data_IF_103041285008
#
_entry.id   IF_103041285008
#
_cell.length_a   1.000
_cell.length_b   1.000
_cell.length_c   1.000
_cell.angle_alpha   90.00
_cell.angle_beta   90.00
_cell.angle_gamma   90.00
#
_symmetry.space_group_name_H-M   'P 1'
#
loop_
_entity.id
_entity.type
_entity.pdbx_description
1 polymer ?
#
# COMPACT_ATOMS: atom_id res chain seq x y z
N UNK A 1 -16.69 -18.73 21.95
CA UNK A 1 -15.95 -17.20 22.27
C UNK A 1 -16.31 -16.38 20.54
N UNK A 2 -17.58 -15.81 20.39
CA UNK A 2 -17.84 -15.18 19.15
C UNK A 2 -16.40 -14.23 19.10
N UNK A 3 -15.71 -14.44 18.48
CA UNK A 3 -14.62 -13.46 18.33
C UNK A 3 -15.16 -12.18 16.95
N UNK A 4 -15.06 -10.86 18.07
CA UNK A 4 -15.35 -9.78 17.55
C UNK A 4 -14.84 -9.36 15.88
N UNK A 5 -15.14 -9.33 15.03
CA UNK A 5 -14.39 -8.78 13.69
C UNK A 5 -13.95 -7.52 14.10
N UNK A 6 -12.53 -7.48 13.41
CA UNK A 6 -11.77 -6.20 13.57
C UNK A 6 -12.32 -4.70 12.61
N UNK A 7 -12.33 -3.79 13.33
CA UNK A 7 -13.16 -2.32 12.99
C UNK A 7 -11.81 -1.37 13.51
N UNK A 8 -11.36 -1.63 12.62
CA UNK A 8 -9.66 -0.67 12.92
C UNK A 8 -9.64 0.73 12.27
N UNK A 9 -9.33 1.72 12.88
CA UNK A 9 -8.84 2.67 12.25
C UNK A 9 -7.64 3.34 11.84
N UNK A 10 -6.99 3.77 10.76
CA UNK A 10 -5.62 4.52 10.44
C UNK A 10 -5.80 6.18 11.02
N UNK A 11 -5.01 6.56 12.09
CA UNK A 11 -4.98 7.19 12.96
C UNK A 11 -3.77 7.79 12.97
N UNK A 12 -3.39 8.98 12.16
CA UNK A 12 -1.90 9.10 12.11
C UNK A 12 -1.43 10.49 13.01
N UNK A 13 -0.05 10.01 13.97
CA UNK A 13 0.18 11.14 14.92
C UNK A 13 -0.58 12.35 14.65
N UNK A 14 -0.54 13.28 14.21
CA UNK A 14 -0.91 14.60 13.88
C UNK A 14 -2.15 15.06 14.14
N UNK A 15 -3.32 13.98 13.95
CA UNK A 15 -4.45 14.30 14.78
C UNK A 15 -4.22 13.77 16.25
N UNK A 16 -3.50 12.76 16.94
CA UNK A 16 -3.13 12.82 18.20
C UNK A 16 -2.73 14.48 19.43
N UNK A 17 -2.15 15.08 18.25
CA UNK A 17 -1.00 15.72 18.55
C UNK A 17 -2.21 17.49 18.29
N UNK A 18 -2.96 17.44 17.02
CA UNK A 18 -4.29 18.43 16.92
C UNK A 18 -5.62 18.79 17.78
N UNK A 19 -6.33 16.96 18.12
CA UNK A 19 -7.51 16.84 18.35
C UNK A 19 -6.91 15.92 20.52
N UNK A 20 -6.31 15.91 20.74
CA UNK A 20 -6.02 15.33 21.50
C UNK A 20 -6.09 13.58 21.59
N UNK A 21 -5.11 12.91 22.38
CA UNK A 21 -5.60 11.31 22.66
C UNK A 21 -7.02 10.95 22.75
N UNK A 22 -7.68 11.64 23.92
CA UNK A 22 -8.17 11.22 24.80
C UNK A 22 -9.69 11.22 23.95
N UNK A 23 -9.83 12.76 22.91
CA UNK A 23 -10.55 13.34 21.89
C UNK A 23 -11.09 12.24 21.04
N UNK A 24 -9.81 11.60 19.96
CA UNK A 24 -9.66 10.71 19.41
C UNK A 24 -10.39 9.31 19.82
N UNK A 25 -9.48 8.84 20.82
CA UNK A 25 -10.44 7.66 20.98
C UNK A 25 -11.46 7.12 21.74
N UNK A 26 -11.89 8.43 22.51
CA UNK A 26 -13.52 8.59 23.11
C UNK A 26 -14.42 8.14 21.63
N UNK A 27 -14.24 9.26 20.77
CA UNK A 27 -14.84 9.19 19.19
C UNK A 27 -14.89 7.80 18.62
N UNK A 28 -13.52 6.95 18.71
CA UNK A 28 -13.30 5.62 17.89
C UNK A 28 -14.18 4.49 18.86
N UNK A 29 -14.13 4.77 20.32
CA UNK A 29 -15.01 3.93 21.31
C UNK A 29 -16.37 3.43 20.95
N UNK A 30 -16.73 5.16 20.87
CA UNK A 30 -18.21 5.26 20.55
C UNK A 30 -18.80 4.73 19.66
N UNK A 31 -17.90 4.15 18.13
CA UNK A 31 -18.95 3.81 17.16
C UNK A 31 -17.92 1.93 17.01
N UNK A 32 -17.37 1.62 17.94
CA UNK A 32 -16.97 0.10 18.48
C UNK A 32 -15.91 -0.08 17.56
N UNK A 33 -15.20 0.72 17.54
CA UNK A 33 -13.23 0.95 16.87
C UNK A 33 -12.98 0.08 18.02
N UNK A 34 -12.40 -1.12 17.08
CA UNK A 34 -11.44 -2.10 18.35
C UNK A 34 -10.17 -2.34 18.34
N UNK A 35 -9.17 -1.33 17.25
CA UNK A 35 -8.22 -1.07 16.59
C UNK A 35 -7.62 -0.29 16.02
N UNK A 36 -6.47 0.53 16.25
CA UNK A 36 -5.98 1.74 15.77
C UNK A 36 -4.73 1.85 15.13
N UNK A 37 -4.26 1.57 14.20
CA UNK A 37 -2.60 2.07 13.96
C UNK A 37 -2.37 3.60 13.67
N UNK A 38 -1.16 3.70 14.19
CA UNK A 38 -0.33 5.15 13.54
C UNK A 38 1.02 4.61 12.91
N UNK A 39 2.04 5.48 13.03
CA UNK A 39 3.12 5.65 12.41
C UNK A 39 3.93 6.57 13.81
N UNK A 40 5.42 5.56 13.76
CA UNK A 40 6.34 6.30 14.69
C UNK A 40 6.87 7.66 14.24
N UNK A 41 6.38 8.75 13.96
CA UNK A 41 6.76 9.90 13.79
C UNK A 41 5.95 10.71 14.91
N UNK A 42 6.44 12.33 14.76
CA UNK A 42 5.46 13.56 14.62
C UNK A 42 5.58 14.10 13.46
N UNK A 43 4.50 15.44 13.65
CA UNK A 43 4.57 16.33 12.51
C UNK A 43 4.14 17.98 13.34
N UNK A 44 4.83 18.85 12.58
CA UNK A 44 4.02 19.71 12.72
C UNK A 44 4.00 20.77 11.38
N UNK A 45 3.53 22.03 11.33
CA UNK A 45 3.80 22.67 10.30
C UNK A 45 4.75 23.52 9.66
N UNK A 46 5.07 22.94 8.63
CA UNK A 46 6.11 23.95 7.59
C UNK A 46 5.26 25.16 6.74
N UNK A 47 6.31 25.30 5.76
CA UNK A 47 5.99 26.33 4.71
C UNK A 47 6.09 25.39 3.28
N UNK A 48 5.93 25.38 2.66
CA UNK A 48 6.03 24.97 0.92
C UNK A 48 7.35 24.63 0.83
N UNK A 49 8.71 25.31 1.22
CA UNK A 49 9.56 25.03 0.66
C UNK A 49 10.43 23.94 1.55
N UNK A 50 9.72 23.57 3.03
CA UNK A 50 10.35 22.74 3.94
C UNK A 50 9.32 22.05 4.15
N UNK A 51 8.31 21.53 3.93
CA UNK A 51 7.49 20.66 4.16
C UNK A 51 6.78 20.18 2.76
N UNK A 52 6.23 18.82 3.22
CA UNK A 52 5.72 17.63 2.61
C UNK A 52 4.29 18.70 2.42
N UNK A 53 3.30 18.45 1.35
CA UNK A 53 2.00 18.58 1.28
C UNK A 53 0.98 17.82 1.77
N UNK A 54 0.54 17.77 2.97
CA UNK A 54 -0.65 17.18 3.75
C UNK A 54 -1.80 17.71 2.76
N UNK A 55 -2.89 16.77 1.96
CA UNK A 55 -2.94 15.14 2.04
C UNK A 55 -1.70 15.41 0.86
N UNK A 56 -0.92 14.20 0.50
CA UNK A 56 0.01 13.66 -0.38
C UNK A 56 -0.80 14.17 -1.67
N UNK A 57 0.29 14.21 -2.58
CA UNK A 57 -0.09 14.67 -3.76
C UNK A 57 -0.21 13.36 -4.84
N UNK A 58 0.26 12.04 -3.93
CA UNK A 58 0.06 10.84 -5.38
C UNK A 58 0.90 11.24 -6.80
N UNK A 59 2.48 11.26 -6.85
CA UNK A 59 2.77 11.70 -8.45
C UNK A 59 1.89 12.76 -8.77
N UNK A 60 1.00 13.50 -8.01
CA UNK A 60 0.36 14.47 -9.03
C UNK A 60 -0.84 14.57 -8.74
N UNK A 61 -1.77 13.37 -8.92
CA UNK A 61 -2.99 12.98 -9.07
C UNK A 61 -3.86 13.02 -8.26
N UNK A 62 -3.07 13.24 -6.99
CA UNK A 62 -3.92 13.94 -5.46
C UNK A 62 -3.80 14.84 -5.16
N UNK A 63 -3.50 15.66 -5.98
CA UNK A 63 -3.47 17.23 -5.74
C UNK A 63 -5.24 17.99 -5.76
N UNK A 64 -5.83 17.37 -5.82
CA UNK A 64 -7.49 17.46 -5.60
C UNK A 64 -7.83 17.09 -3.76
N UNK A 65 -7.27 16.68 -3.39
CA UNK A 65 -7.57 16.05 -2.14
C UNK A 65 -7.96 17.21 -1.05
N UNK A 66 -8.77 16.96 0.12
CA UNK A 66 -8.84 17.93 1.06
C UNK A 66 -9.28 16.87 1.83
N UNK A 67 -8.82 17.28 2.87
CA UNK A 67 -9.52 16.48 4.68
C UNK A 67 -10.29 16.67 4.98
N UNK A 68 -11.42 16.04 5.62
CA UNK A 68 -12.41 16.28 6.04
C UNK A 68 -12.60 16.93 7.26
N UNK A 69 -11.31 15.89 8.06
CA UNK A 69 -11.31 16.65 9.06
C UNK A 69 -10.06 17.54 9.31
N UNK A 70 -10.19 18.65 9.39
CA UNK A 70 -8.98 19.74 9.72
C UNK A 70 -7.77 19.35 10.65
N UNK A 71 -6.89 19.92 9.88
CA UNK A 71 -5.57 19.62 10.65
C UNK A 71 -5.36 21.11 11.27
N UNK A 72 -4.90 20.97 12.71
CA UNK A 72 -5.27 22.31 13.43
C UNK A 72 -5.81 23.67 12.23
N UNK A 73 -6.51 22.90 12.06
CA UNK A 73 -7.26 24.13 11.32
C UNK A 73 -7.64 24.52 9.83
N UNK A 74 -6.77 23.25 9.14
CA UNK A 74 -6.63 23.28 8.02
C UNK A 74 -6.57 21.80 7.42
N UNK A 75 -7.49 22.39 5.61
CA UNK A 75 -7.84 20.87 5.24
C UNK A 75 -6.81 20.63 3.69
N UNK A 76 -5.76 21.35 3.82
CA UNK A 76 -4.60 21.00 3.13
C UNK A 76 -3.17 22.39 3.93
N UNK A 77 -2.09 21.90 3.87
CA UNK A 77 -1.36 22.35 4.34
C UNK A 77 0.31 21.52 4.17
N UNK A 78 1.31 22.18 4.68
CA UNK A 78 2.21 22.13 4.51
C UNK A 78 3.47 21.47 5.91
N UNK A 79 4.07 20.31 5.51
CA UNK A 79 4.17 20.19 7.51
C UNK A 79 5.47 18.82 7.17
N UNK A 80 6.33 19.48 8.42
CA UNK A 80 7.19 18.65 8.51
C UNK A 80 7.35 17.19 9.58
N UNK A 81 8.19 16.36 9.46
CA UNK A 81 8.32 15.50 10.40
C UNK A 81 9.60 14.90 10.89
N UNK A 82 9.30 14.19 12.31
CA UNK A 82 10.76 13.63 12.91
C UNK A 82 10.18 12.74 13.52
N UNK A 83 11.13 11.74 14.35
CA UNK A 83 11.15 10.35 14.73
C UNK A 83 10.01 10.64 16.37
N UNK A 84 8.97 10.16 16.50
CA UNK A 84 8.92 9.92 17.25
C UNK A 84 9.17 9.69 18.73
N UNK A 85 10.62 9.13 18.83
CA UNK A 85 11.28 8.80 19.73
C UNK A 85 12.79 8.97 19.25
N UNK A 86 14.11 8.37 20.34
CA UNK A 86 15.25 8.82 19.92
C UNK A 86 15.64 7.38 19.37
N UNK A 87 16.12 7.10 18.04
CA UNK A 87 16.54 5.63 17.79
C UNK A 87 17.34 5.39 18.44
N UNK A 88 18.06 3.53 18.92
CA UNK A 88 19.24 3.11 19.47
C UNK A 88 20.53 3.37 18.25
N UNK A 89 21.47 4.41 18.29
CA UNK A 89 21.69 4.23 16.92
C UNK A 89 22.74 2.92 17.06
N UNK A 90 23.32 2.15 18.02
CA UNK A 90 23.84 0.88 18.16
C UNK A 90 23.11 -0.10 17.38
N UNK A 91 22.47 -0.02 16.92
CA UNK A 91 21.38 -0.78 16.36
C UNK A 91 21.75 -0.78 14.53
N UNK A 92 22.16 0.42 14.16
CA UNK A 92 22.05 0.88 12.88
C UNK A 92 23.78 1.04 12.56
N UNK A 93 24.40 0.84 13.31
CA UNK A 93 26.29 1.19 13.31
C UNK A 93 26.60 0.47 11.99
N UNK A 94 27.53 1.11 11.37
CA UNK A 94 27.80 0.80 9.85
C UNK A 94 27.14 0.21 8.98
N UNK A 95 25.78 0.30 8.71
CA UNK A 95 24.79 0.25 7.82
C UNK A 95 24.72 1.58 7.12
N UNK A 96 24.26 1.20 5.40
CA UNK A 96 24.28 2.22 4.54
C UNK A 96 23.04 3.30 5.09
N UNK A 97 22.20 2.76 5.69
CA UNK A 97 20.85 3.78 6.02
C UNK A 97 20.89 3.80 7.20
N UNK A 98 20.53 4.90 7.78
CA UNK A 98 20.47 5.34 9.49
C UNK A 98 18.82 6.02 9.42
N UNK A 99 18.84 6.20 10.61
CA UNK A 99 17.30 6.42 11.22
C UNK A 99 17.21 7.95 10.82
N UNK A 100 15.86 8.72 10.95
CA UNK A 100 16.02 10.21 11.01
C UNK A 100 16.25 10.78 12.46
N UNK A 101 17.28 11.60 12.27
CA UNK A 101 17.68 12.41 13.55
C UNK A 101 16.59 12.79 14.16
N UNK A 102 16.83 12.46 15.94
CA UNK A 102 15.81 13.10 16.33
C UNK A 102 16.09 14.89 16.87
N UNK A 103 14.91 15.43 16.83
CA UNK A 103 15.04 17.01 16.92
C UNK A 103 14.07 17.64 18.16
N UNK A 104 13.80 19.20 18.17
CA UNK A 104 13.29 19.78 19.27
C UNK A 104 11.59 19.29 18.84
N UNK A 105 11.31 18.69 17.93
CA UNK A 105 9.72 18.28 17.66
C UNK A 105 9.47 17.20 18.38
N UNK A 106 10.64 16.19 18.50
CA UNK A 106 10.56 14.91 18.73
C UNK A 106 10.57 14.41 20.22
N UNK A 107 11.41 16.00 20.94
CA UNK A 107 11.27 16.06 22.36
C UNK A 107 10.12 16.79 22.93
N UNK A 108 9.31 17.45 22.09
CA UNK A 108 8.70 18.07 22.52
C UNK A 108 6.77 17.46 22.25
N UNK A 109 6.66 16.50 21.54
CA UNK A 109 5.64 15.58 20.75
C UNK A 109 5.88 14.29 20.99
N UNK A 110 6.85 13.55 21.11
CA UNK A 110 6.84 12.56 21.16
C UNK A 110 6.29 11.48 21.65
N UNK A 111 6.07 11.85 22.88
CA UNK A 111 5.40 11.54 24.19
C UNK A 111 3.94 10.83 23.75
N UNK A 112 3.42 11.47 22.68
CA UNK A 112 1.87 11.28 21.92
C UNK A 112 2.00 9.97 21.84
N UNK A 113 2.71 9.14 21.64
CA UNK A 113 2.82 8.08 21.12
C UNK A 113 2.71 6.83 21.95
N UNK A 114 3.37 7.15 22.88
CA UNK A 114 3.47 6.21 24.45
C UNK A 114 2.02 6.39 24.92
N UNK A 115 1.46 7.81 25.22
CA UNK A 115 -0.29 7.78 25.80
C UNK A 115 -0.71 7.30 24.70
N UNK A 116 -1.07 7.26 23.48
CA UNK A 116 -1.78 6.69 22.57
C UNK A 116 -1.96 5.28 23.06
N UNK A 117 -0.86 4.68 23.25
CA UNK A 117 -0.79 3.10 23.41
C UNK A 117 -1.02 2.72 24.80
N UNK A 118 -0.75 3.36 25.47
CA UNK A 118 -1.25 3.64 27.42
C UNK A 118 -2.83 3.44 27.47
N UNK A 119 -3.23 4.69 26.42
CA UNK A 119 -4.87 5.10 26.65
C UNK A 119 -5.54 4.30 25.96
N UNK A 120 -5.13 3.63 24.88
CA UNK A 120 -5.95 3.27 23.95
C UNK A 120 -5.99 1.36 24.68
N UNK A 121 -5.15 0.70 25.09
CA UNK A 121 -5.23 -0.36 25.93
C UNK A 121 -6.14 -0.33 27.16
N UNK A 122 -5.77 1.13 28.05
CA UNK A 122 -7.37 1.44 29.33
C UNK A 122 -8.63 1.00 28.76
N UNK A 123 -8.62 1.39 27.06
CA UNK A 123 -10.17 1.23 26.77
C UNK A 123 -10.43 -0.57 25.95
N UNK A 124 -9.46 -1.01 25.77
CA UNK A 124 -9.68 -2.31 24.99
C UNK A 124 -9.26 -2.38 23.50
N UNK A 125 -8.56 -1.36 22.86
CA UNK A 125 -8.27 -0.90 21.90
C UNK A 125 -6.89 -1.09 21.56
N UNK A 126 -6.81 -2.23 20.49
CA UNK A 126 -5.49 -2.46 20.08
C UNK A 126 -4.75 -1.70 19.25
N UNK A 127 -3.51 -1.42 19.37
CA UNK A 127 -2.32 -0.84 18.64
C UNK A 127 -1.32 -1.14 17.83
N UNK A 128 -1.82 -0.47 16.68
CA UNK A 128 -0.50 -1.39 15.67
C UNK A 128 0.64 -0.13 15.03
N UNK A 129 1.34 -0.45 14.73
CA UNK A 129 2.54 0.68 13.98
C UNK A 129 2.39 0.44 12.57
N UNK A 130 2.10 1.04 11.27
CA UNK A 130 2.12 0.91 9.89
C UNK A 130 3.35 1.66 9.74
N UNK A 131 5.00 1.06 9.29
CA UNK A 131 5.81 1.18 8.36
C UNK A 131 6.47 0.92 6.62
N UNK A 132 6.81 1.51 6.48
CA UNK A 132 7.27 1.16 4.88
C UNK A 132 8.09 -0.01 4.92
N UNK A 133 7.71 -0.86 3.98
CA UNK A 133 8.51 -2.38 4.03
C UNK A 133 10.02 -1.93 3.25
N UNK A 134 9.73 -1.08 2.10
CA UNK A 134 11.26 -1.20 1.30
C UNK A 134 11.23 -0.04 0.61
N UNK A 135 10.87 1.01 1.91
CA UNK A 135 11.74 2.97 1.63
C UNK A 135 12.43 3.20 2.94
N UNK A 136 13.08 3.27 3.08
CA UNK A 136 14.23 3.73 4.06
C UNK A 136 14.70 5.18 3.94
N UNK A 137 15.11 5.68 5.07
CA UNK A 137 14.88 5.69 6.61
C UNK A 137 13.44 5.79 6.98
N UNK A 138 12.27 6.23 6.12
CA UNK A 138 11.34 6.78 6.25
C UNK A 138 10.18 5.53 6.67
N UNK A 139 9.66 5.67 7.89
CA UNK A 139 8.38 5.57 8.36
C UNK A 139 6.82 5.74 7.95
N UNK A 140 7.31 7.07 6.71
CA UNK A 140 5.88 7.27 5.53
C UNK A 140 6.49 7.48 4.68
N UNK A 141 5.53 6.97 3.33
CA UNK A 141 6.18 7.13 2.21
C UNK A 141 6.35 8.48 1.91
N UNK A 142 5.92 9.61 2.25
CA UNK A 142 6.37 10.75 2.05
C UNK A 142 7.43 11.54 2.20
N UNK A 143 8.76 10.74 3.08
CA UNK A 143 9.95 10.71 3.93
C UNK A 143 10.73 9.93 4.18
N UNK A 144 11.32 9.24 2.89
CA UNK A 144 12.27 8.46 2.52
C UNK A 144 12.41 7.74 0.83
N UNK A 145 13.55 7.36 0.40
CA UNK A 145 13.42 6.73 -0.90
C UNK A 145 14.48 6.50 -0.98
N UNK A 146 15.20 5.36 -1.79
CA UNK A 146 16.21 4.85 -2.13
C UNK A 146 17.44 5.51 -2.33
N UNK A 147 19.15 4.91 -2.17
CA UNK A 147 19.77 5.45 -2.62
C UNK A 147 19.62 4.94 -3.90
N UNK A 148 20.77 5.68 -5.28
CA UNK A 148 20.34 5.34 -6.46
C UNK A 148 21.22 3.91 -6.85
N UNK A 149 21.84 3.47 -6.29
CA UNK A 149 22.40 2.08 -6.00
C UNK A 149 21.05 0.49 -5.64
N UNK A 150 20.60 1.57 -4.84
CA UNK A 150 19.43 0.47 -4.25
C UNK A 150 18.11 0.62 -5.08
N UNK A 151 17.94 1.89 -6.23
CA UNK A 151 16.61 1.60 -6.75
C UNK A 151 16.66 1.01 -7.73
N UNK A 152 15.25 0.14 -7.90
CA UNK A 152 15.02 -1.17 -8.95
C UNK A 152 15.05 -0.32 -10.03
N UNK A 153 15.69 -1.22 -11.52
CA UNK A 153 15.81 -0.99 -11.87
C UNK A 153 14.43 -1.42 -13.26
N UNK A 154 14.54 -1.36 -14.66
CA UNK A 154 13.67 -1.20 -15.70
C UNK A 154 14.56 -2.57 -16.92
N UNK A 155 14.16 -3.27 -17.62
CA UNK A 155 14.84 -4.66 -18.28
C UNK A 155 15.89 -3.72 -18.82
N UNK A 156 16.53 -2.40 -19.40
CA UNK A 156 17.15 -1.25 -19.86
C UNK A 156 18.40 -0.86 -19.19
N UNK A 157 17.76 -1.31 -17.96
CA UNK A 157 18.73 -1.01 -16.63
C UNK A 157 18.65 0.92 -16.38
N UNK A 158 17.80 1.49 -16.73
CA UNK A 158 17.04 2.55 -16.11
C UNK A 158 16.05 2.50 -14.83
N UNK A 159 16.02 3.65 -14.52
CA UNK A 159 14.69 3.96 -13.31
C UNK A 159 13.84 4.37 -13.98
N UNK A 160 12.57 3.60 -13.80
CA UNK A 160 11.12 4.35 -13.72
C UNK A 160 11.16 5.98 -13.57
N UNK A 161 10.57 6.28 -14.44
CA UNK A 161 10.54 8.47 -14.20
C UNK A 161 9.26 8.42 -13.28
N UNK A 162 8.16 7.57 -13.36
CA UNK A 162 7.30 8.08 -12.58
C UNK A 162 6.74 7.07 -11.44
N UNK A 163 6.97 7.42 -9.83
CA UNK A 163 6.55 6.36 -9.31
C UNK A 163 5.88 7.07 -8.12
N UNK A 164 4.43 6.38 -7.88
CA UNK A 164 3.86 7.14 -6.53
C UNK A 164 5.10 5.81 -5.19
N UNK A 165 4.60 4.95 -5.01
CA UNK A 165 5.85 3.94 -4.28
C UNK A 165 7.51 4.35 -4.57
N UNK A 166 7.57 4.97 -3.48
CA UNK A 166 9.40 5.36 -3.86
C UNK A 166 9.93 4.07 -3.11
N UNK A 167 9.81 2.26 -3.58
CA UNK A 167 10.59 1.34 -2.91
C UNK A 167 11.85 1.17 -3.53
N UNK A 168 12.74 0.82 -2.59
CA UNK A 168 13.63 0.15 -2.73
C UNK A 168 13.68 -1.03 -3.64
N UNK A 169 15.02 -1.82 -4.57
CA UNK A 169 15.19 -3.42 -4.76
C UNK A 169 14.39 -3.82 -3.74
N UNK A 170 13.51 -4.77 -3.08
CA UNK A 170 12.88 -5.72 -2.25
C UNK A 170 14.74 -6.96 -2.11
N UNK A 171 15.66 -7.24 -3.12
CA UNK A 171 16.99 -7.61 -2.86
C UNK A 171 17.80 -7.10 -2.16
N UNK A 172 17.97 -5.82 -2.15
CA UNK A 172 18.84 -4.87 -1.76
C UNK A 172 19.15 -5.20 0.22
N UNK A 173 20.28 -5.92 0.88
CA UNK A 173 21.03 -5.94 1.78
C UNK A 173 20.98 -4.67 2.26
N UNK A 174 21.26 -3.38 1.82
CA UNK A 174 21.41 -2.29 2.63
C UNK A 174 19.71 -1.98 2.94
N UNK A 175 18.58 -2.14 2.44
CA UNK A 175 17.36 -1.94 2.50
C UNK A 175 16.90 -3.16 3.93
N UNK A 176 17.14 -4.34 3.45
CA UNK A 176 16.60 -4.99 4.52
C UNK A 176 17.34 -5.23 5.76
N UNK A 177 19.16 -5.00 6.05
CA UNK A 177 19.61 -4.83 7.03
C UNK A 177 19.15 -3.48 8.11
N UNK A 178 18.95 -2.18 7.51
CA UNK A 178 17.99 -0.84 7.99
C UNK A 178 16.80 -1.87 8.78
N UNK A 179 16.17 -2.32 8.08
CA UNK A 179 14.86 -2.78 8.10
C UNK A 179 14.59 -4.00 9.08
N UNK A 180 15.78 -4.87 9.36
CA UNK A 180 16.06 -5.51 10.33
C UNK A 180 16.38 -4.43 11.95
N UNK A 181 17.35 -3.79 11.94
CA UNK A 181 17.76 -2.68 12.69
C UNK A 181 16.13 -2.48 13.12
N UNK A 182 15.46 -1.12 12.37
CA UNK A 182 14.44 -0.62 12.52
C UNK A 182 13.18 -1.32 13.53
N UNK A 183 13.23 -2.70 13.17
CA UNK A 183 12.03 -3.18 13.60
C UNK A 183 12.69 -3.75 15.16
N UNK A 184 13.58 -4.54 15.24
CA UNK A 184 14.38 -4.28 16.69
C UNK A 184 14.33 -3.12 17.63
N UNK A 185 13.96 -1.79 16.80
CA UNK A 185 13.84 -0.90 17.44
C UNK A 185 12.88 -0.45 17.96
N UNK A 186 12.37 -0.72 17.11
CA UNK A 186 10.46 -0.25 17.48
C UNK A 186 9.86 -1.54 18.59
N UNK A 187 10.32 -3.10 18.24
CA UNK A 187 9.84 -3.63 19.33
C UNK A 187 10.89 -3.48 20.56
N UNK A 188 12.04 -3.25 20.55
CA UNK A 188 12.60 -2.40 22.01
C UNK A 188 11.80 -1.74 22.49
N UNK A 189 11.63 -0.31 21.61
CA UNK A 189 11.15 1.15 22.30
C UNK A 189 9.60 0.81 22.30
N UNK A 190 8.98 0.51 21.84
CA UNK A 190 7.55 0.13 22.35
C UNK A 190 6.83 -1.64 22.46
N UNK A 191 7.52 -1.71 23.33
CA UNK A 191 7.06 -3.54 23.56
C UNK A 191 5.88 -3.59 23.97
N UNK A 192 4.63 -2.80 24.49
CA UNK A 192 3.36 -2.93 24.41
C UNK A 192 2.76 -2.91 23.34
N UNK A 193 3.21 -2.61 22.19
CA UNK A 193 2.25 -2.89 20.56
C UNK A 193 1.57 -4.04 20.28
N UNK A 194 0.27 -4.05 19.85
CA UNK A 194 0.02 -5.41 19.93
C UNK A 194 0.45 -5.74 18.36
N UNK A 195 1.03 -5.02 17.36
CA UNK A 195 1.52 -5.40 16.28
C UNK A 195 2.27 -4.33 15.39
N UNK A 196 2.95 -5.22 14.06
CA UNK A 196 3.04 -4.24 13.41
C UNK A 196 2.42 -4.48 11.37
N UNK A 197 2.08 -3.21 11.15
CA UNK A 197 1.97 -3.56 9.50
C UNK A 197 2.93 -3.21 8.78
N UNK A 198 3.05 -3.64 7.75
CA UNK A 198 3.85 -3.38 7.06
C UNK A 198 3.57 -3.14 5.40
N UNK A 199 3.59 -1.76 5.22
CA UNK A 199 3.70 -1.42 3.60
C UNK A 199 4.44 -1.87 2.73
N UNK A 200 3.57 -2.08 1.56
CA UNK A 200 4.15 -2.55 0.46
C UNK A 200 5.01 -3.37 0.59
N UNK A 201 5.48 -4.74 0.55
CA UNK A 201 6.13 -5.28 0.65
C UNK A 201 6.30 -6.48 -0.83
N UNK A 202 6.01 -5.55 -1.61
CA UNK A 202 6.26 -5.82 -3.19
C UNK A 202 6.53 -4.46 -3.84
N UNK A 203 6.50 -4.62 -5.38
CA UNK A 203 6.77 -3.55 -6.14
C UNK A 203 5.13 -2.84 -6.50
N UNK A 204 4.68 -2.23 -6.10
CA UNK A 204 3.28 -2.02 -6.06
C UNK A 204 3.06 -1.25 -7.29
N UNK A 205 1.92 -1.57 -8.17
CA UNK A 205 1.62 -1.21 -9.19
C UNK A 205 0.71 -0.19 -9.65
N UNK A 206 1.54 0.91 -8.93
CA UNK A 206 0.98 2.17 -9.23
C UNK A 206 0.86 2.98 -10.60
N UNK A 207 2.06 2.55 -11.08
CA UNK A 207 2.59 2.98 -12.84
C UNK A 207 2.76 1.28 -13.24
N UNK A 208 2.83 1.29 -14.91
CA UNK A 208 2.93 -0.29 -15.67
C UNK A 208 3.80 -0.25 -15.65
N UNK A 209 5.30 0.74 -15.07
CA UNK A 209 6.54 0.69 -15.10
C UNK A 209 6.70 -0.17 -14.05
N UNK A 210 6.17 0.11 -12.71
CA UNK A 210 6.37 -0.46 -11.53
C UNK A 210 6.22 -2.28 -11.85
N UNK A 211 5.55 -2.84 -12.61
CA UNK A 211 5.32 -4.59 -12.52
C UNK A 211 6.79 -4.92 -13.80
N UNK A 212 7.39 -4.12 -14.30
CA UNK A 212 8.81 -4.46 -15.16
C UNK A 212 9.66 -4.05 -14.64
N UNK A 213 9.62 -4.12 -13.52
CA UNK A 213 11.37 -3.65 -12.65
C UNK A 213 11.11 -5.15 -11.63
N UNK A 214 12.11 -5.81 -11.11
CA UNK A 214 13.27 -5.26 -10.98
C UNK A 214 14.39 -5.82 -11.73
N UNK A 215 15.42 -5.31 -12.24
CA UNK A 215 16.69 -5.53 -12.90
C UNK A 215 18.14 -4.83 -12.55
N UNK A 216 17.54 -4.69 -11.71
CA UNK A 216 18.90 -4.17 -10.61
C UNK A 216 19.96 -5.23 -10.56
N UNK A 217 21.41 -5.13 -9.57
CA UNK A 217 22.60 -5.64 -9.90
C UNK A 217 22.26 -6.64 -8.43
N UNK A 218 21.12 -5.87 -7.88
CA UNK A 218 20.85 -6.52 -6.21
C UNK A 218 19.74 -7.84 -6.57
N UNK A 219 18.88 -7.47 -7.57
CA UNK A 219 17.91 -8.26 -8.21
C UNK A 219 19.19 -9.52 -9.07
N UNK A 220 19.62 -9.07 -9.57
CA UNK A 220 20.60 -10.36 -10.46
C UNK A 220 21.45 -10.80 -9.59
N UNK A 221 21.74 -11.21 -8.21
CA UNK A 221 22.65 -11.09 -7.46
C UNK A 221 21.36 -12.53 -6.84
N UNK A 222 19.98 -12.22 -6.55
CA UNK A 222 18.41 -12.66 -6.00
C UNK A 222 18.54 -13.99 -6.55
N UNK A 223 18.55 -13.72 -8.20
CA UNK A 223 18.18 -13.95 -8.98
C UNK A 223 19.52 -15.51 -9.35
N UNK A 224 20.57 -15.03 -9.33
CA UNK A 224 21.77 -16.27 -9.10
C UNK A 224 21.43 -17.27 -7.82
N UNK A 225 21.33 -16.58 -7.10
CA UNK A 225 21.12 -17.17 -5.79
C UNK A 225 19.88 -18.52 -5.63
N UNK A 226 18.72 -18.26 -6.36
CA UNK A 226 18.02 -18.72 -6.31
C UNK A 226 17.72 -19.82 -8.08
N UNK A 227 18.74 -19.92 -8.38
CA UNK A 227 19.02 -20.63 -9.87
C UNK A 227 17.90 -20.06 -11.18
N UNK A 228 17.49 -18.97 -10.77
CA UNK A 228 16.86 -18.21 -12.06
C UNK A 228 17.58 -17.44 -12.83
N UNK A 229 17.20 -18.12 -14.86
CA UNK A 229 17.88 -17.34 -15.48
C UNK A 229 17.40 -15.71 -15.22
N UNK A 230 18.09 -14.70 -14.71
CA UNK A 230 18.40 -13.24 -14.82
C UNK A 230 18.09 -12.75 -16.63
N UNK A 231 19.46 -13.41 -17.26
CA UNK A 231 19.01 -12.41 -18.63
C UNK A 231 18.04 -13.25 -19.31
N UNK A 232 17.65 -14.56 -19.43
CA UNK A 232 15.83 -14.52 -19.88
C UNK A 232 15.02 -13.97 -19.28
N UNK A 233 14.62 -13.45 -18.43
CA UNK A 233 14.26 -12.99 -17.83
C UNK A 233 13.91 -11.26 -18.05
N UNK A 234 15.17 -11.08 -18.18
CA UNK A 234 15.69 -9.53 -18.57
C UNK A 234 15.41 -9.45 -20.42
N UNK A 235 15.86 -10.32 -20.95
CA UNK A 235 15.16 -10.38 -22.55
C UNK A 235 13.52 -10.32 -22.86
N UNK A 236 13.32 -11.53 -22.13
CA UNK A 236 11.67 -11.27 -22.37
C UNK A 236 10.68 -10.60 -21.76
N UNK A 237 11.40 -9.99 -20.15
CA UNK A 237 10.62 -8.64 -20.13
C UNK A 237 10.73 -7.36 -20.99
N UNK A 238 11.70 -7.58 -21.37
CA UNK A 238 11.83 -6.20 -22.68
C UNK A 238 11.40 -6.58 -23.73
N UNK A 239 10.59 -7.80 -24.28
CA UNK A 239 10.32 -8.13 -25.54
C UNK A 239 8.82 -7.73 -25.03
N UNK A 240 8.42 -8.28 -23.94
CA UNK A 240 6.96 -8.25 -23.29
C UNK A 240 6.41 -6.30 -23.07
N UNK A 241 7.91 -5.63 -22.79
CA UNK A 241 7.47 -4.30 -22.70
C UNK A 241 7.18 -3.65 -23.78
N UNK A 242 7.89 -3.86 -24.33
CA UNK A 242 8.06 -3.32 -26.05
C UNK A 242 6.96 -3.73 -26.97
N UNK A 243 6.17 -5.17 -26.93
CA UNK A 243 5.16 -5.45 -27.32
C UNK A 243 4.12 -4.57 -26.73
N UNK A 244 4.10 -4.50 -25.57
CA UNK A 244 2.91 -3.20 -24.88
C UNK A 244 2.83 -2.34 -25.92
N UNK A 245 4.09 -1.30 -25.72
CA UNK A 245 4.41 -0.23 -26.64
C UNK A 245 4.55 -0.19 -28.13
N UNK A 246 3.89 -0.74 -28.64
CA UNK A 246 3.87 -0.49 -29.98
C UNK A 246 3.21 -1.76 -31.03
N UNK A 247 2.93 -2.48 -30.15
CA UNK A 247 2.07 -4.22 -30.54
C UNK A 247 1.00 -4.05 -30.64
N UNK A 248 0.24 -2.92 -29.79
CA UNK A 248 -1.02 -3.19 -29.50
C UNK A 248 -2.34 -3.17 -30.92
N UNK A 249 -3.36 -4.16 -30.93
CA UNK A 249 -4.30 -3.72 -31.65
C UNK A 249 -5.74 -3.46 -31.29
N UNK A 250 -6.65 -3.14 -31.92
CA UNK A 250 -8.29 -3.15 -31.59
C UNK A 250 -8.39 -4.64 -31.36
N UNK A 251 -8.00 -5.70 -32.22
CA UNK A 251 -8.25 -6.97 -32.10
C UNK A 251 -8.02 -7.97 -30.95
N UNK A 252 -7.10 -7.34 -30.57
CA UNK A 252 -6.15 -7.76 -29.33
C UNK A 252 -7.04 -7.63 -28.17
N UNK A 253 -7.12 -6.08 -27.84
CA UNK A 253 -7.90 -5.45 -26.89
C UNK A 253 -9.45 -5.39 -26.94
N UNK A 254 -10.29 -6.10 -28.03
CA UNK A 254 -11.69 -6.53 -28.44
C UNK A 254 -11.28 -8.25 -27.50
N UNK A 255 -10.40 -8.48 -28.08
CA UNK A 255 -10.66 -10.20 -26.94
C UNK A 255 -10.62 -9.88 -25.74
N UNK A 256 -9.48 -8.95 -25.24
CA UNK A 256 -9.30 -8.72 -23.91
C UNK A 256 -10.94 -8.46 -23.34
N UNK A 257 -11.55 -7.43 -24.12
CA UNK A 257 -12.41 -6.41 -23.17
C UNK A 257 -14.05 -7.20 -23.08
N UNK A 258 -14.35 -8.81 -23.53
CA UNK A 258 -15.05 -9.49 -24.35
C UNK A 258 -14.76 -10.20 -23.55
N UNK A 259 -13.61 -10.68 -22.26
CA UNK A 259 -13.62 -11.60 -21.37
C UNK A 259 -12.59 -12.97 -21.56
N UNK A 260 -11.83 -12.49 -22.81
CA UNK A 260 -10.91 -13.77 -23.18
C UNK A 260 -9.34 -13.37 -22.33
N UNK A 261 -9.55 -12.40 -21.56
CA UNK A 261 -8.27 -11.51 -20.62
C UNK A 261 -7.52 -13.24 -20.16
N UNK A 262 -8.07 -14.07 -19.35
CA UNK A 262 -6.86 -15.38 -19.37
C UNK A 262 -6.34 -15.71 -20.39
N UNK A 263 -7.05 -15.80 -21.64
CA UNK A 263 -5.90 -16.29 -22.91
C UNK A 263 -5.06 -15.50 -23.08
N UNK A 264 -5.48 -14.19 -23.44
CA UNK A 264 -4.29 -13.15 -23.49
C UNK A 264 -3.42 -12.85 -22.16
N UNK A 265 -3.69 -13.63 -21.20
CA UNK A 265 -2.29 -13.84 -20.39
C UNK A 265 -1.80 -15.02 -20.78
N UNK A 266 -2.08 -16.48 -20.61
CA UNK A 266 -1.79 -17.28 -20.97
C UNK A 266 -0.99 -16.97 -22.37
N UNK A 267 -1.39 -16.48 -23.75
CA UNK A 267 -0.53 -16.85 -24.59
C UNK A 267 0.80 -15.96 -24.33
N UNK A 268 0.38 -14.77 -23.79
CA UNK A 268 1.80 -14.04 -23.23
C UNK A 268 2.73 -14.96 -22.47
N UNK A 269 2.03 -15.41 -21.27
CA UNK A 269 2.96 -16.84 -20.88
C UNK A 269 3.50 -17.44 -21.61
N UNK A 270 2.97 -18.16 -22.71
CA UNK A 270 3.70 -19.11 -23.80
C UNK A 270 5.03 -18.26 -24.58
N UNK A 271 4.52 -16.81 -24.54
CA UNK A 271 5.49 -16.63 -25.38
C UNK A 271 6.86 -15.71 -24.59
N UNK A 272 6.55 -15.66 -23.34
CA UNK A 272 7.33 -14.62 -22.82
C UNK A 272 7.76 -15.21 -21.43
N UNK A 273 8.28 -16.51 -21.31
CA UNK A 273 8.45 -17.91 -20.25
C UNK A 273 9.54 -16.76 -19.30
N UNK A 274 10.53 -15.62 -19.57
CA UNK A 274 11.37 -15.29 -18.51
C UNK A 274 10.06 -14.19 -17.89
N UNK A 275 9.01 -13.92 -17.82
CA UNK A 275 8.51 -12.76 -17.90
C UNK A 275 7.96 -13.86 -16.27
N UNK A 276 7.55 -14.84 -16.49
CA UNK A 276 7.00 -15.70 -14.86
C UNK A 276 8.21 -16.00 -14.28
N UNK A 277 9.86 -16.30 -14.41
CA UNK A 277 11.09 -16.54 -13.89
C UNK A 277 11.02 -15.04 -12.74
N UNK A 278 10.40 -14.00 -13.81
CA UNK A 278 10.52 -12.65 -13.17
C UNK A 278 9.65 -12.50 -11.82
N UNK A 279 8.46 -12.55 -12.07
CA UNK A 279 7.12 -12.51 -10.76
C UNK A 279 7.39 -13.92 -10.02
N UNK A 280 8.11 -15.05 -10.38
CA UNK A 280 8.71 -15.84 -9.33
C UNK A 280 10.01 -15.38 -8.50
N UNK A 281 10.87 -14.43 -9.32
CA UNK A 281 11.67 -14.05 -8.74
C UNK A 281 11.25 -12.75 -7.25
N UNK A 282 10.27 -11.97 -8.13
CA UNK A 282 10.06 -11.40 -7.00
C UNK A 282 8.97 -11.75 -5.49
N UNK A 283 7.96 -12.77 -5.94
CA UNK A 283 7.93 -13.62 -5.27
C UNK A 283 8.13 -14.20 -3.96
N UNK A 284 9.16 -14.75 -4.68
CA UNK A 284 10.60 -15.00 -3.55
C UNK A 284 11.35 -13.90 -2.64
N UNK A 285 11.51 -12.58 -3.25
CA UNK A 285 12.07 -11.28 -2.83
C UNK A 285 10.99 -10.74 -1.49
N UNK A 286 9.89 -10.84 -1.81
CA UNK A 286 8.32 -10.13 -0.97
C UNK A 286 9.06 -11.31 -0.27
N UNK A 287 8.95 -12.95 -0.02
CA UNK A 287 8.51 -13.80 0.71
C UNK A 287 9.72 -14.09 2.01
N UNK A 288 10.83 -13.42 1.31
CA UNK A 288 12.08 -13.77 2.35
C UNK A 288 12.28 -12.52 2.91
N UNK A 289 11.78 -11.72 2.58
CA UNK A 289 11.47 -9.97 3.12
C UNK A 289 10.55 -10.27 4.26
N UNK A 290 9.22 -10.80 3.99
CA UNK A 290 8.58 -10.94 5.47
C UNK A 290 8.95 -11.91 6.28
N UNK A 291 9.47 -13.23 5.56
CA UNK A 291 10.02 -13.99 6.62
C UNK A 291 11.36 -13.66 7.44
N UNK A 292 12.11 -12.77 7.04
CA UNK A 292 13.03 -12.37 7.53
C UNK A 292 12.50 -11.17 8.78
N UNK A 293 11.03 -10.33 8.63
CA UNK A 293 10.83 -9.80 9.14
C UNK A 293 10.39 -10.28 10.56
N UNK A 294 9.51 -11.40 10.48
CA UNK A 294 8.80 -12.21 11.14
C UNK A 294 10.09 -12.58 11.76
N UNK A 295 11.00 -13.28 11.60
CA UNK A 295 12.04 -13.69 12.36
C UNK A 295 12.80 -12.74 13.56
N UNK A 296 13.04 -11.37 13.28
CA UNK A 296 13.35 -10.30 13.56
C UNK A 296 12.69 -9.78 14.71
N UNK A 297 11.22 -9.86 14.72
CA UNK A 297 10.60 -9.60 16.10
C UNK A 297 10.50 -10.59 16.53
N UNK A 298 10.34 -11.96 16.38
CA UNK A 298 10.75 -13.66 17.16
C UNK A 298 11.93 -13.50 17.50
N UNK A 299 13.13 -12.70 17.43
CA UNK A 299 14.32 -12.69 17.78
C UNK A 299 14.39 -12.16 19.08
N UNK A 300 13.67 -10.35 18.83
CA UNK A 300 14.21 -9.43 20.09
C UNK A 300 12.72 -9.75 21.01
N UNK A 301 12.20 -11.10 21.02
CA UNK A 301 11.12 -11.26 22.37
C UNK A 301 9.42 -10.87 21.56
N UNK A 302 9.64 -10.20 20.60
CA UNK A 302 7.99 -9.41 20.12
C UNK A 302 7.29 -10.85 19.39
N UNK A 303 7.15 -12.08 19.73
CA UNK A 303 6.29 -13.27 19.28
C UNK A 303 4.99 -13.15 19.43
N UNK A 304 4.28 -12.21 20.46
CA UNK A 304 3.28 -11.88 20.57
C UNK A 304 2.57 -11.20 19.66
N UNK A 305 3.66 -10.12 19.26
CA UNK A 305 3.13 -8.79 18.38
C UNK A 305 2.88 -9.32 17.05
N UNK A 306 1.41 -9.06 15.89
CA UNK A 306 1.04 -9.40 15.02
C UNK A 306 1.85 -8.98 14.25
N UNK A 307 2.12 -9.44 13.13
CA UNK A 307 2.55 -9.19 11.65
C UNK A 307 1.53 -8.71 10.55
N UNK A 308 1.21 -7.99 10.05
CA UNK A 308 0.01 -7.81 9.16
C UNK A 308 0.76 -6.49 7.97
N UNK A 309 1.25 -7.42 7.04
CA UNK A 309 1.70 -6.82 5.43
C UNK A 309 0.36 -6.12 5.19
N UNK A 310 0.70 -4.87 4.49
CA UNK A 310 -0.51 -4.41 3.02
C UNK A 310 -0.39 -4.91 2.03
N UNK A 311 -1.34 -5.21 0.87
CA UNK A 311 -0.60 -5.31 -0.62
C UNK A 311 -2.15 -5.69 -1.46
N UNK A 312 -1.50 -5.32 -2.73
CA UNK A 312 -3.20 -5.03 -3.87
C UNK A 312 -3.52 -6.57 -3.92
N UNK A 313 -4.89 -6.41 -4.24
CA UNK A 313 -5.54 -7.93 -4.62
C UNK A 313 -5.05 -8.67 -5.44
N UNK A 314 -4.93 -10.45 -5.95
CA UNK A 314 -4.91 -10.74 -6.68
C UNK A 314 -5.88 -10.22 -7.89
N UNK A 315 -5.80 -10.56 -9.55
CA UNK A 315 -4.27 -10.90 -9.69
C UNK A 315 -3.24 -10.07 -9.28
N UNK A 316 -3.04 -8.76 -9.09
CA UNK A 316 -2.23 -7.81 -9.23
C UNK A 316 -1.30 -7.47 -8.27
N UNK A 317 -1.29 -8.22 -6.88
CA UNK A 317 -0.41 -8.94 -5.48
C UNK A 317 0.36 -10.03 -6.28
N UNK A 318 0.29 -10.53 -7.16
CA UNK A 318 0.76 -12.07 -7.82
C UNK A 318 2.16 -10.99 -8.31
N UNK A 319 1.64 -10.13 -9.67
CA UNK A 319 2.59 -9.35 -10.38
C UNK A 319 3.94 -8.37 -9.91
N UNK A 320 3.17 -8.04 -8.60
CA UNK A 320 4.30 -6.83 -7.94
C UNK A 320 4.74 -7.95 -7.06
N UNK A 321 4.49 -8.84 -6.85
CA UNK A 321 5.48 -9.97 -6.27
C UNK A 321 4.93 -10.14 -4.85
N UNK A 322 3.65 -9.86 -4.47
CA UNK A 322 3.27 -10.39 -3.31
C UNK A 322 2.42 -11.74 -3.48
N UNK A 323 2.44 -12.68 -2.59
CA UNK A 323 2.12 -14.35 -2.88
C UNK A 323 1.49 -13.93 -1.69
N UNK A 324 -0.13 -14.30 -1.29
CA UNK A 324 -0.98 -14.39 -0.01
C UNK A 324 -0.68 -15.50 0.65
N UNK A 325 -0.79 -16.68 -0.41
CA UNK A 325 0.18 -18.04 0.46
C UNK A 325 0.95 -18.01 1.49
N UNK A 326 2.03 -16.96 0.49
CA UNK A 326 3.47 -17.43 1.22
C UNK A 326 3.45 -16.43 2.19
N UNK A 327 2.73 -15.31 2.05
CA UNK A 327 2.81 -14.18 3.08
C UNK A 327 1.96 -14.63 4.28
N UNK A 328 1.43 -15.90 4.31
CA UNK A 328 -0.18 -16.33 5.38
C UNK A 328 0.99 -17.26 6.15
N UNK A 329 2.50 -17.56 5.68
CA UNK A 329 3.45 -18.48 6.53
C UNK A 329 3.81 -17.86 7.55
N UNK A 330 3.82 -16.38 7.63
CA UNK A 330 4.76 -15.71 8.76
C UNK A 330 3.81 -14.39 9.18
N UNK A 331 2.56 -14.24 8.98
CA UNK A 331 1.60 -13.07 9.05
C UNK A 331 0.36 -13.57 10.22
N UNK A 332 0.03 -12.78 11.31
CA UNK A 332 -0.95 -13.29 11.84
C UNK A 332 -2.61 -12.34 11.08
N UNK A 333 -2.06 -11.97 10.24
CA UNK A 333 -3.33 -11.73 9.50
C UNK A 333 -2.84 -10.44 8.07
N UNK A 334 -3.28 -10.50 6.93
CA UNK A 334 -3.18 -9.57 5.63
C UNK A 334 -3.77 -8.44 5.04
N UNK A 335 -3.88 -7.45 5.16
CA UNK A 335 -4.50 -5.84 4.77
C UNK A 335 -4.67 -6.11 3.09
N UNK A 336 -5.83 -6.23 2.30
CA UNK A 336 -6.18 -6.61 1.12
C UNK A 336 -6.96 -4.69 0.39
N UNK A 337 -5.98 -3.83 -0.01
CA UNK A 337 -6.11 -2.73 -0.04
C UNK A 337 -7.58 -2.41 -1.49
N UNK A 338 -8.31 -1.61 -0.99
CA UNK A 338 -9.53 -0.66 -2.02
C UNK A 338 -9.45 0.10 -2.19
N UNK A 339 -8.18 0.90 -2.40
CA UNK A 339 -8.53 2.32 -2.98
C UNK A 339 -8.73 2.78 -4.14
N UNK A 340 -9.84 3.24 -4.16
CA UNK A 340 -11.17 2.77 -5.72
C UNK A 340 -10.28 4.14 -6.71
N UNK A 341 -10.07 5.83 -5.95
CA UNK A 341 -9.48 6.55 -6.19
C UNK A 341 -7.58 5.97 -7.06
N UNK A 342 -7.45 5.16 -6.38
CA UNK A 342 -6.07 4.24 -7.12
C UNK A 342 -6.14 3.63 -8.43
N UNK A 343 -6.75 3.04 -8.14
CA UNK A 343 -7.72 2.06 -9.14
C UNK A 343 -7.92 3.05 -10.71
N UNK A 344 -8.55 4.18 -10.48
CA UNK A 344 -8.88 5.10 -11.59
C UNK A 344 -7.47 5.88 -12.11
N UNK A 345 -6.78 5.99 -10.64
CA UNK A 345 -5.26 6.79 -11.46
C UNK A 345 -4.58 5.47 -12.41
N UNK A 346 -4.60 4.15 -11.52
CA UNK A 346 -3.65 3.39 -12.45
C UNK A 346 -4.56 3.19 -13.68
N UNK A 347 -5.66 2.44 -13.54
CA UNK A 347 -6.41 2.78 -15.21
C UNK A 347 -6.09 3.78 -15.93
N UNK A 348 -6.16 5.39 -15.38
CA UNK A 348 -5.66 6.30 -16.59
C UNK A 348 -4.31 6.59 -16.97
N UNK A 349 -2.97 5.74 -15.64
CA UNK A 349 -1.86 6.01 -15.91
C UNK A 349 -1.37 4.49 -17.38
N UNK A 350 -2.03 3.78 -17.00
CA UNK A 350 -1.52 2.83 -17.91
C UNK A 350 -2.84 3.16 -19.53
N UNK A 351 -3.29 3.24 -19.39
CA UNK A 351 -3.83 3.73 -20.41
C UNK A 351 -3.44 4.96 -21.72
N UNK A 352 -2.92 5.84 -20.94
CA UNK A 352 -2.19 6.81 -21.10
C UNK A 352 -1.24 6.60 -21.80
N UNK A 353 -0.41 5.97 -21.31
CA UNK A 353 0.98 5.85 -21.72
C UNK A 353 1.11 4.61 -23.01
N UNK A 354 -0.01 3.74 -22.96
CA UNK A 354 -0.24 2.72 -23.76
C UNK A 354 -1.02 3.52 -25.30
N UNK A 355 -1.21 4.48 -25.49
CA UNK A 355 -2.56 5.32 -26.13
C UNK A 355 -1.28 5.99 -26.53
N UNK A 356 0.04 6.32 -25.61
CA UNK A 356 0.48 7.04 -26.42
C UNK A 356 2.17 6.16 -27.67
N UNK A 357 2.41 5.30 -26.85
CA UNK A 357 2.50 4.31 -27.42
C UNK A 357 2.44 3.68 -28.85
N UNK A 358 0.58 3.38 -28.98
CA UNK A 358 -0.11 2.81 -29.98
C UNK A 358 -1.27 3.76 -30.03
N UNK A 359 -0.55 4.68 -31.26
CA UNK A 359 -1.64 5.79 -31.82
C UNK A 359 -2.56 5.74 -32.48
N UNK A 360 -2.91 4.11 -33.00
CA UNK A 360 -3.76 3.67 -33.94
C UNK A 360 -4.99 2.66 -33.28
N UNK A 361 -4.48 2.71 -32.26
CA UNK A 361 -5.86 1.88 -31.39
C UNK A 361 -6.84 2.84 -30.93
N UNK A 362 -8.03 2.11 -30.86
CA UNK A 362 -9.18 2.68 -29.90
C UNK A 362 -9.23 2.27 -28.64
N UNK A 363 -9.22 3.99 -28.07
CA UNK A 363 -9.27 4.53 -26.78
C UNK A 363 -10.23 3.84 -26.21
N UNK A 364 -11.26 3.57 -26.23
CA UNK A 364 -12.77 2.73 -26.08
C UNK A 364 -12.24 1.18 -25.53
N UNK A 365 -11.89 0.95 -26.96
CA UNK A 365 -11.48 -0.96 -26.87
C UNK A 365 -10.09 -0.86 -25.86
N UNK A 366 -9.09 0.09 -25.42
CA UNK A 366 -8.05 0.13 -24.45
C UNK A 366 -9.03 0.22 -23.08
N UNK A 367 -9.66 1.47 -22.93
CA UNK A 367 -10.07 1.69 -22.01
C UNK A 367 -11.14 0.21 -21.05
N UNK A 368 -12.00 -0.31 -22.05
CA UNK A 368 -12.68 -1.55 -21.66
C UNK A 368 -11.91 -2.51 -21.22
N UNK A 369 -10.65 -2.86 -22.29
CA UNK A 369 -10.11 -4.03 -21.63
C UNK A 369 -8.76 -3.88 -20.30
N UNK A 370 -8.81 -2.09 -20.26
CA UNK A 370 -7.51 -2.08 -18.74
C UNK A 370 -9.21 -2.18 -17.50
N UNK A 371 -10.62 -1.63 -17.89
CA UNK A 371 -11.86 -2.22 -16.77
C UNK A 371 -11.80 -3.37 -16.10
N UNK A 372 -11.35 -4.38 -17.55
CA UNK A 372 -11.99 -6.07 -17.23
C UNK A 372 -10.38 -6.60 -16.53
N UNK A 373 -9.35 -6.13 -16.97
CA UNK A 373 -7.96 -6.41 -16.25
C UNK A 373 -7.71 -5.82 -15.24
N UNK A 374 -8.08 -4.87 -15.05
CA UNK A 374 -7.83 -4.04 -13.38
C UNK A 374 -9.48 -4.80 -12.24
N UNK A 375 -10.56 -5.11 -13.02
CA UNK A 375 -11.75 -5.27 -12.29
C UNK A 375 -12.20 -4.37 -11.14
N UNK A 376 -12.45 -2.75 -12.26
CA UNK A 376 -12.70 -1.82 -11.30
C UNK A 376 -14.25 -1.49 -11.28
N UNK A 377 -14.74 -1.75 -12.13
CA UNK A 377 -16.25 -1.86 -12.48
C UNK A 377 -16.78 -3.02 -12.68
N UNK A 378 -18.87 -2.89 -12.74
CA UNK A 378 -18.99 -4.62 -12.64
C UNK A 378 -19.69 -5.12 -14.35
N UNK A 379 -19.18 -3.90 -14.99
CA UNK A 379 -20.17 -3.34 -16.30
C UNK A 379 -18.79 -3.25 -17.45
N UNK A 380 -18.99 -2.44 -19.06
CA UNK A 380 -17.96 -2.20 -19.65
C UNK A 380 -17.43 -1.13 -19.28
N UNK A 381 -17.88 0.13 -18.24
CA UNK A 381 -16.77 1.01 -17.67
C UNK A 381 -17.46 2.10 -18.47
N UNK A 382 -16.89 3.62 -18.02
CA UNK A 382 -16.62 4.56 -18.78
C UNK A 382 -16.23 4.38 -20.16
N UNK A 383 -15.96 5.38 -21.01
CA UNK A 383 -15.88 5.00 -22.84
C UNK A 383 -14.47 5.79 -22.67
N UNK A 384 -14.32 6.71 -21.92
CA UNK A 384 -13.20 7.52 -22.23
C UNK A 384 -12.01 7.63 -20.81
N UNK A 385 -10.65 7.30 -21.39
CA UNK A 385 -9.98 7.80 -20.15
C UNK A 385 -9.60 8.93 -18.95
N UNK A 386 -10.28 10.36 -19.89
CA UNK A 386 -10.57 11.26 -19.04
C UNK A 386 -11.48 11.08 -17.85
N UNK A 387 -12.30 9.86 -17.71
CA UNK A 387 -13.57 9.29 -16.80
C UNK A 387 -12.67 9.00 -15.72
N UNK A 388 -11.82 8.58 -15.68
CA UNK A 388 -10.96 7.85 -14.93
C UNK A 388 -9.91 8.54 -13.98
N UNK A 389 -10.15 9.41 -13.57
CA UNK A 389 -9.87 10.58 -12.67
C UNK A 389 -9.60 10.44 -10.98
N UNK A 390 -8.58 10.72 -10.54
CA UNK A 390 -8.73 11.12 -9.49
C UNK A 390 -9.93 11.91 -8.80
N UNK A 391 -10.73 11.59 -8.41
CA UNK A 391 -12.19 11.96 -7.59
C UNK A 391 -12.03 12.94 -7.35
N UNK A 392 -12.10 14.16 -7.38
CA UNK A 392 -12.29 15.56 -7.10
C UNK A 392 -13.19 15.27 -4.95
N UNK A 393 -13.41 15.73 -3.97
CA UNK A 393 -13.80 15.20 -2.27
C UNK A 393 -14.97 15.08 -2.70
N UNK A 394 -16.05 15.94 -3.56
CA UNK A 394 -17.42 15.41 -3.74
C UNK A 394 -17.80 14.52 -4.29
N UNK A 395 -16.55 14.27 -5.56
CA UNK A 395 -17.20 13.21 -6.34
C UNK A 395 -17.04 11.63 -6.23
N UNK A 396 -17.90 11.06 -6.40
CA UNK A 396 -18.26 9.43 -6.09
C UNK A 396 -17.12 8.78 -6.82
N UNK A 397 -16.08 7.85 -5.64
CA UNK A 397 -15.02 6.70 -7.02
C UNK A 397 -15.70 5.89 -7.66
N UNK A 398 -15.37 5.90 -9.09
CA UNK A 398 -14.84 4.68 -9.61
C UNK A 398 -15.09 3.37 -8.95
N UNK A 399 -15.93 2.41 -9.33
CA UNK A 399 -15.94 1.33 -8.76
C UNK A 399 -17.36 0.64 -8.51
N UNK A 400 -17.20 -1.01 -9.36
CA UNK A 400 -18.12 -2.17 -8.90
C UNK A 400 -17.92 -2.47 -7.73
N UNK A 401 -19.48 -2.52 -7.13
CA UNK A 401 -19.58 -3.49 -5.78
C UNK A 401 -19.35 -4.48 -5.81
N UNK A 402 -19.33 -5.71 -6.91
CA UNK A 402 -19.03 -7.06 -7.04
C UNK A 402 -17.51 -6.97 -7.41
N UNK A 403 -16.79 -6.19 -7.88
CA UNK A 403 -15.59 -6.05 -8.50
C UNK A 403 -14.94 -6.24 -6.99
N UNK A 404 -14.81 -5.26 -5.86
CA UNK A 404 -14.74 -4.81 -4.82
C UNK A 404 -15.08 -6.44 -3.91
N UNK A 405 -15.83 -6.55 -3.65
CA UNK A 405 -16.09 -8.06 -2.91
C UNK A 405 -15.56 -9.34 -3.48
N UNK A 406 -15.52 -9.01 -5.11
CA UNK A 406 -14.47 -10.25 -5.65
C UNK A 406 -13.10 -10.00 -5.07
N UNK A 407 -12.51 -9.01 -5.11
CA UNK A 407 -11.46 -8.87 -4.81
C UNK A 407 -10.55 -8.95 -3.02
N UNK A 408 -11.35 -8.97 -2.27
CA UNK A 408 -11.57 -9.50 -1.08
C UNK A 408 -11.20 -10.96 -1.07
N UNK A 409 -12.35 -12.01 -1.65
CA UNK A 409 -12.69 -13.15 -1.37
C UNK A 409 -11.81 -13.74 -1.93
N UNK A 410 -11.20 -13.06 -2.99
CA UNK A 410 -9.76 -13.82 -4.06
C UNK A 410 -9.00 -13.85 -3.07
N UNK A 411 -8.41 -12.51 -2.76
CA UNK A 411 -7.59 -12.60 -1.38
C UNK A 411 -7.26 -13.55 -0.43
N UNK A 412 -8.77 -13.44 0.40
CA UNK A 412 -9.14 -14.29 1.41
C UNK A 412 -8.78 -15.70 1.15
N UNK A 413 -9.18 -16.16 -0.04
CA UNK A 413 -8.75 -17.92 -0.75
C UNK A 413 -7.58 -17.97 -1.14
N UNK A 414 -6.84 -17.15 -1.92
CA UNK A 414 -5.21 -17.18 -1.65
C UNK A 414 -4.92 -16.80 -0.36
N UNK A 415 -4.96 -16.58 0.32
CA UNK A 415 -4.06 -16.92 2.13
C UNK A 415 -4.50 -17.94 3.11
N UNK A 416 -5.61 -18.67 2.38
CA UNK A 416 -6.32 -19.70 3.01
C UNK A 416 -6.87 -19.38 4.59
N UNK A 417 -6.39 -20.32 5.63
CA UNK A 417 -6.86 -19.99 6.53
C UNK A 417 -6.45 -18.25 7.88
N UNK A 418 -5.51 -17.52 6.98
CA UNK A 418 -5.07 -16.46 7.22
C UNK A 418 -6.13 -15.37 7.28
N UNK A 419 -6.20 -14.74 8.46
CA UNK A 419 -7.03 -13.63 8.18
C UNK A 419 -7.10 -12.68 6.59
N UNK A 420 -8.00 -12.32 6.17
CA UNK A 420 -7.39 -11.07 5.31
C UNK A 420 -8.48 -10.25 5.89
N UNK A 421 -7.81 -8.92 6.00
CA UNK A 421 -8.99 -7.50 6.46
C UNK A 421 -8.65 -6.31 4.98
N UNK A 422 -10.09 -6.20 4.96
CA UNK A 422 -10.18 -5.39 3.65
C UNK A 422 -9.52 -3.61 4.11
N UNK A 423 -8.89 -3.21 3.44
CA UNK A 423 -8.27 -1.99 3.75
C UNK A 423 -9.15 -1.13 2.74
N UNK A 424 -10.42 -0.47 2.97
CA UNK A 424 -10.97 0.21 2.79
C UNK A 424 -10.75 1.82 2.76
N UNK A 425 -11.35 2.82 2.15
CA UNK A 425 -10.34 4.76 2.52
C UNK A 425 -11.27 5.41 2.71
N UNK A 426 -11.23 6.27 3.65
CA UNK A 426 -12.07 7.24 3.76
C UNK A 426 -12.95 8.40 2.64
N UNK A 427 -11.62 8.83 1.92
CA UNK A 427 -11.82 9.80 0.98
C UNK A 427 -13.28 9.47 0.56
N UNK A 428 -13.46 10.63 -0.58
CA UNK A 428 -15.34 10.80 -1.01
C UNK A 428 -16.12 11.22 -0.36
N UNK A 429 -17.11 11.48 -1.08
CA UNK A 429 -18.25 11.98 -0.97
C UNK A 429 -19.20 10.80 0.20
N UNK A 430 -20.17 11.43 1.36
CA UNK A 430 -20.57 10.53 2.23
C UNK A 430 -21.43 9.12 1.66
N UNK A 431 -21.99 9.46 0.94
CA UNK A 431 -22.79 8.33 0.00
C UNK A 431 -21.94 6.96 -0.17
N UNK A 432 -21.14 8.10 -0.73
CA UNK A 432 -20.31 6.68 -1.71
C UNK A 432 -19.07 6.14 -0.76
N UNK A 433 -18.88 6.44 0.15
CA UNK A 433 -17.80 6.09 1.61
C UNK A 433 -19.01 5.00 2.00
N UNK A 434 -20.33 5.53 2.56
CA UNK A 434 -21.33 4.40 2.85
C UNK A 434 -21.53 3.24 2.22
N UNK A 435 -21.90 3.39 0.86
CA UNK A 435 -21.71 2.23 -0.18
C UNK A 435 -20.77 1.20 0.11
N UNK A 436 -19.28 2.22 -0.34
CA UNK A 436 -18.23 0.96 -0.01
C UNK A 436 -17.37 0.82 0.70
N UNK A 437 -18.14 1.47 2.40
CA UNK A 437 -17.66 0.57 3.57
C UNK A 437 -18.56 -0.62 3.69
N UNK A 438 -19.91 -0.60 3.32
CA UNK A 438 -20.90 -1.30 3.64
C UNK A 438 -20.12 -3.22 2.62
N UNK A 439 -19.82 -2.52 1.39
CA UNK A 439 -19.08 -3.84 0.60
C UNK A 439 -18.14 -4.21 1.17
N UNK A 440 -17.12 -3.48 1.54
CA UNK A 440 -16.29 -4.23 2.43
C UNK A 440 -15.99 -4.77 3.77
N UNK A 441 -17.00 -4.44 4.71
CA UNK A 441 -17.57 -4.82 5.82
C UNK A 441 -18.47 -6.26 5.28
N UNK A 442 -19.49 -6.31 4.36
CA UNK A 442 -20.28 -7.48 4.28
C UNK A 442 -19.27 -8.44 3.58
N UNK A 443 -18.14 -8.19 2.53
CA UNK A 443 -17.02 -9.11 1.65
C UNK A 443 -16.11 -9.48 2.87
N UNK A 444 -16.06 -9.08 3.75
CA UNK A 444 -14.84 -9.55 5.22
C UNK A 444 -15.10 -9.82 6.20
N UNK A 445 -14.90 -11.31 6.06
CA UNK A 445 -15.27 -12.10 6.99
C UNK A 445 -14.55 -12.18 8.76
N UNK A 446 -13.27 -11.22 8.66
CA UNK A 446 -12.56 -11.26 9.69
C UNK A 446 -12.28 -9.66 9.99
N UNK A 447 -13.18 -8.27 8.97
CA UNK A 447 -12.95 -7.32 9.60
C UNK A 447 -12.59 -5.97 8.45
N UNK A 448 -12.48 -4.56 9.13
CA UNK A 448 -12.18 -3.94 8.17
C UNK A 448 -10.89 -3.06 8.87
N UNK A 449 -10.02 -2.47 8.23
CA UNK A 449 -9.38 -1.54 8.41
C UNK A 449 -9.47 -0.10 7.77
N UNK A 450 -10.03 0.99 8.08
CA UNK A 450 -10.39 2.12 7.50
C UNK A 450 -9.11 3.43 7.56
N UNK A 451 -8.79 3.13 6.26
CA UNK A 451 -7.33 4.09 6.19
C UNK A 451 -7.88 5.74 6.21
N UNK A 452 -7.07 6.41 6.63
CA UNK A 452 -6.88 8.13 7.15
C UNK A 452 -8.02 8.55 7.69
N UNK A 453 -7.96 8.58 9.33
CA UNK A 453 -8.80 9.24 10.29
C UNK A 453 -9.54 10.97 9.87
N UNK A 454 -8.35 11.46 9.23
CA UNK A 454 -8.71 12.58 8.40
C UNK A 454 -10.04 12.99 7.53
N UNK A 455 -10.04 11.63 6.76
CA UNK A 455 -11.47 11.65 5.85
C UNK A 455 -12.68 11.09 6.40
N UNK A 456 -12.63 10.95 7.86
CA UNK A 456 -13.92 10.44 8.56
C UNK A 456 -14.36 11.61 9.29
N UNK A 457 -15.19 12.21 8.85
CA UNK A 457 -15.81 13.40 9.29
C UNK A 457 -16.79 12.30 10.03
N UNK A 458 -17.60 13.58 11.01
CA UNK A 458 -18.51 12.95 12.08
C UNK A 458 -19.50 11.77 11.38
N UNK A 459 -20.34 12.62 10.11
CA UNK A 459 -21.25 11.69 9.98
C UNK A 459 -20.92 10.26 9.28
N UNK A 460 -19.24 10.70 8.69
CA UNK A 460 -18.83 8.97 8.34
C UNK A 460 -18.49 8.23 9.30
N UNK A 461 -18.26 8.71 10.74
CA UNK A 461 -17.96 8.05 11.76
C UNK A 461 -19.31 7.12 12.21
N UNK A 462 -20.42 7.74 12.22
CA UNK A 462 -22.01 7.57 12.55
C UNK A 462 -22.14 6.48 11.63
N UNK A 463 -21.95 6.70 10.32
CA UNK A 463 -22.15 5.51 9.85
C UNK A 463 -21.31 4.32 9.55
N UNK A 464 -19.75 4.86 10.37
CA UNK A 464 -19.34 3.40 10.22
C UNK A 464 -19.53 2.39 11.69
N UNK A 465 -20.33 2.85 12.90
CA UNK A 465 -20.70 2.50 13.88
C UNK A 465 -22.12 2.07 13.63
N UNK A 466 -22.96 2.90 12.87
CA UNK A 466 -24.54 2.20 12.04
C UNK A 466 -23.96 1.18 11.36
N UNK A 467 -22.92 1.12 10.16
CA UNK A 467 -22.73 -0.32 9.51
C UNK A 467 -22.22 -1.36 10.20
N UNK A 468 -21.32 -1.46 11.13
CA UNK A 468 -20.69 -2.39 11.80
C UNK A 468 -21.42 -2.91 13.38
N UNK A 469 -22.44 -2.21 13.59
CA UNK A 469 -23.77 -3.01 14.42
C UNK A 469 -25.03 -3.46 14.12
N UNK A 470 -24.92 -3.24 12.74
CA UNK A 470 -25.85 -4.39 11.85
C UNK A 470 -25.54 -5.69 11.80
#
# INVERSE_FOLDING_TARGET
MTTHRLLGVTVMPEYLQSESVDAVLDRLQEIGVNSITTSPYVMEHADEATGGREPPIDAGAGKVRLLDRPLWGHRELFVRTSPSFEPDKRLYEGLAYQPSEPDELTQREGSVIDELIAQAHTRGIQVYFQVMSAIPPGYRVQFGGPREDDKPRMPDGTVPQRRVANNASLASRNVIDYKHAMIRDLCQRYPQLDGIRFDWPEYPPYSLDDMFVDFSDHARAAAQRHNIDFEMCRRDTKAFYEALHGGLTDVGLSSIAHGDAEKFVADGLARYEGVMEMIVLKTLLSGELLAGFRQTMNDCGAKSMAMQPNAFPPPWSRISGFDFGLAAQHSQGISVKLYGMHWAMMLRSYGEQLLAANPDISELLLVRALVTLLGIEDGEGSPKLEDYRYPAPDEPHPGGDMAQASKISQAQMAAGECPVYTLAHGYGPEADFQRRFEVAWNASPHGVWLNRYGYLSDAKLKIVGSVANC
#
